data_IF_788547131091
#
_entry.id   IF_788547131091
#
_cell.length_a   1.000
_cell.length_b   1.000
_cell.length_c   1.000
_cell.angle_alpha   90.00
_cell.angle_beta   90.00
_cell.angle_gamma   90.00
#
_symmetry.space_group_name_H-M   'P 1'
#
loop_
_entity.id
_entity.type
_entity.pdbx_description
1 polymer ?
#
# COMPACT_ATOMS: atom_id res chain seq x y z
N UNK A 1 -13.56 -23.52 -16.20
CA UNK A 1 -12.92 -22.60 -15.92
C UNK A 1 -13.01 -21.75 -14.37
N UNK A 2 -12.11 -21.51 -13.61
CA UNK A 2 -12.54 -21.13 -12.75
C UNK A 2 -12.27 -19.40 -13.02
N UNK A 3 -13.88 -19.26 -12.44
CA UNK A 3 -13.65 -17.72 -12.72
C UNK A 3 -12.28 -17.20 -11.39
N UNK A 4 -11.82 -16.27 -11.46
CA UNK A 4 -10.95 -15.23 -10.84
C UNK A 4 -11.87 -14.22 -10.03
N UNK A 5 -12.05 -14.37 -8.84
CA UNK A 5 -12.52 -13.48 -7.61
C UNK A 5 -12.75 -12.01 -8.43
N UNK A 6 -13.24 -10.93 -8.59
CA UNK A 6 -13.19 -9.79 -8.51
C UNK A 6 -12.06 -9.42 -7.33
N UNK A 7 -11.18 -8.56 -7.89
CA UNK A 7 -10.31 -8.02 -6.74
C UNK A 7 -11.34 -7.69 -5.07
N UNK A 8 -11.72 -7.25 -4.97
CA UNK A 8 -12.71 -6.51 -3.97
C UNK A 8 -13.36 -7.82 -3.08
N UNK A 9 -13.26 -9.25 -4.04
CA UNK A 9 -13.87 -10.02 -3.29
C UNK A 9 -12.49 -10.68 -2.59
N UNK A 10 -11.35 -10.59 -3.53
CA UNK A 10 -10.09 -11.10 -3.20
C UNK A 10 -10.20 -10.83 -1.79
N UNK A 11 -9.84 -9.40 -1.74
CA UNK A 11 -9.16 -8.63 -0.66
C UNK A 11 -10.01 -8.70 0.31
N UNK A 12 -11.32 -8.87 0.39
CA UNK A 12 -12.26 -9.23 1.71
C UNK A 12 -11.83 -10.78 2.26
N UNK A 13 -11.10 -11.76 1.54
CA UNK A 13 -11.00 -12.78 1.76
C UNK A 13 -9.36 -12.93 2.16
N UNK A 14 -9.04 -12.14 2.45
CA UNK A 14 -7.32 -12.56 2.75
C UNK A 14 -7.76 -12.67 4.30
N UNK A 15 -6.35 -13.43 4.46
CA UNK A 15 -6.05 -14.13 5.74
C UNK A 15 -6.01 -13.08 6.85
N UNK A 16 -6.25 -13.45 8.16
CA UNK A 16 -6.43 -12.21 9.13
C UNK A 16 -6.34 -13.43 10.53
N UNK A 17 -6.05 -14.37 10.36
CA UNK A 17 -5.88 -15.47 11.51
C UNK A 17 -4.45 -16.17 11.63
N UNK A 18 -3.80 -15.60 12.59
CA UNK A 18 -2.39 -16.18 12.55
C UNK A 18 -2.49 -17.65 12.49
N UNK A 19 -4.25 -18.54 13.07
CA UNK A 19 -3.78 -20.13 13.04
C UNK A 19 -3.61 -20.78 11.40
N UNK A 20 -5.30 -20.19 10.50
CA UNK A 20 -5.38 -20.25 9.20
C UNK A 20 -3.78 -20.09 8.17
N UNK A 21 -3.06 -19.12 8.47
CA UNK A 21 -1.89 -18.71 7.97
C UNK A 21 -0.50 -19.86 8.10
N UNK A 22 -0.56 -20.31 9.20
CA UNK A 22 0.19 -21.44 9.80
C UNK A 22 -0.31 -23.06 9.27
N UNK A 23 -1.25 -23.15 9.46
CA UNK A 23 -2.06 -24.50 8.69
C UNK A 23 -1.90 -24.42 7.16
N UNK A 24 -1.95 -23.53 6.49
CA UNK A 24 -2.42 -23.36 5.41
C UNK A 24 -1.22 -23.36 4.61
N UNK A 25 0.29 -23.34 5.57
CA UNK A 25 1.65 -23.08 5.28
C UNK A 25 2.60 -24.61 6.05
N UNK A 26 1.51 -25.42 6.74
CA UNK A 26 2.33 -26.69 7.09
C UNK A 26 3.00 -26.12 8.10
N UNK A 27 2.97 -25.33 9.23
CA UNK A 27 3.86 -25.07 9.98
C UNK A 27 3.19 -25.27 11.48
N UNK A 28 4.25 -25.03 12.26
CA UNK A 28 3.60 -25.84 13.77
C UNK A 28 3.65 -24.92 14.40
N UNK A 29 2.17 -25.24 15.65
CA UNK A 29 1.77 -23.97 16.18
C UNK A 29 2.70 -23.66 17.30
N UNK A 30 4.10 -23.61 17.54
CA UNK A 30 4.66 -23.55 18.29
C UNK A 30 4.99 -21.62 18.36
N UNK A 31 4.58 -21.29 17.19
CA UNK A 31 4.52 -19.76 16.59
C UNK A 31 3.43 -18.65 16.82
N UNK A 32 2.43 -19.94 16.95
CA UNK A 32 0.95 -19.33 17.11
C UNK A 32 0.56 -18.38 18.45
N UNK A 33 1.18 -18.49 20.08
CA UNK A 33 0.87 -17.62 20.65
C UNK A 33 1.76 -16.45 20.62
N UNK A 34 2.58 -16.13 20.21
CA UNK A 34 3.44 -15.25 19.58
C UNK A 34 2.94 -14.21 18.79
N UNK A 35 2.44 -14.88 17.64
CA UNK A 35 1.78 -14.61 16.60
C UNK A 35 0.70 -14.14 17.04
N UNK A 36 -0.12 -14.43 17.46
CA UNK A 36 -1.20 -14.18 18.20
C UNK A 36 -0.82 -12.80 18.95
N UNK A 37 -0.07 -12.78 20.03
CA UNK A 37 0.01 -11.10 20.97
C UNK A 37 0.19 -10.63 20.21
N UNK A 38 1.69 -10.38 19.45
CA UNK A 38 1.77 -9.35 18.18
C UNK A 38 0.61 -9.36 17.37
N UNK A 39 -0.14 -9.70 16.85
CA UNK A 39 -1.13 -9.26 15.95
C UNK A 39 -2.05 -8.71 17.12
N UNK A 40 -2.52 -8.13 18.30
CA UNK A 40 -3.09 -7.48 18.64
C UNK A 40 -2.98 -6.09 18.44
N UNK A 41 -1.36 -5.91 18.55
CA UNK A 41 -0.66 -4.45 18.25
C UNK A 41 -0.67 -4.17 16.58
N UNK A 42 -0.89 -5.45 15.70
CA UNK A 42 -0.72 -4.36 14.66
C UNK A 42 -1.30 -6.06 13.67
N UNK A 43 -2.70 -5.82 13.12
CA UNK A 43 -3.53 -7.17 13.16
C UNK A 43 -2.45 -7.69 11.68
N UNK A 44 -2.65 -9.16 11.55
CA UNK A 44 -2.58 -10.07 10.15
C UNK A 44 -3.31 -9.83 9.13
N UNK A 45 -2.67 -9.34 8.23
CA UNK A 45 -3.75 -9.38 7.01
C UNK A 45 -2.74 -9.50 5.97
N UNK A 46 -3.02 -10.75 4.85
CA UNK A 46 -2.32 -11.09 3.67
C UNK A 46 -3.42 -11.73 2.82
N UNK A 47 -3.32 -11.30 1.26
CA UNK A 47 -4.22 -11.90 0.45
C UNK A 47 -3.87 -13.17 -0.17
N UNK A 48 -4.67 -14.49 -0.02
CA UNK A 48 -4.38 -15.52 -0.34
C UNK A 48 -3.54 -15.60 -1.75
N UNK A 49 -3.50 -14.88 -2.73
CA UNK A 49 -2.59 -14.70 -4.18
C UNK A 49 -0.91 -14.90 -3.50
N UNK A 50 -0.90 -13.77 -2.58
CA UNK A 50 0.08 -13.83 -2.11
C UNK A 50 1.07 -14.65 -0.77
N UNK A 51 0.06 -15.54 -0.44
CA UNK A 51 0.38 -16.81 0.63
C UNK A 51 0.61 -17.65 -0.51
N UNK A 52 -0.08 -18.05 -1.50
CA UNK A 52 0.45 -18.96 -2.62
C UNK A 52 1.75 -18.99 -3.24
N UNK A 53 2.56 -17.91 -2.80
CA UNK A 53 3.40 -18.13 -3.46
C UNK A 53 4.86 -18.25 -2.17
N UNK A 54 3.94 -18.72 -1.01
CA UNK A 54 5.30 -18.75 -0.13
C UNK A 54 5.45 -20.52 -0.18
N UNK A 55 6.76 -20.60 0.25
CA UNK A 55 7.29 -22.45 0.67
C UNK A 55 6.60 -22.77 1.84
N UNK A 56 6.18 -23.93 1.76
CA UNK A 56 4.96 -24.36 2.68
C UNK A 56 5.85 -25.12 3.33
N UNK A 57 6.04 -25.56 4.55
CA UNK A 57 7.07 -25.74 5.75
C UNK A 57 8.42 -24.54 6.39
N UNK A 58 8.36 -24.15 5.67
CA UNK A 58 9.42 -23.32 5.48
C UNK A 58 9.66 -21.86 6.44
N UNK A 59 9.94 -22.08 8.00
CA UNK A 59 9.38 -20.54 8.42
C UNK A 59 10.21 -19.38 8.09
N UNK A 60 11.39 -19.67 7.42
CA UNK A 60 12.50 -18.88 7.08
C UNK A 60 11.92 -17.93 5.45
N UNK A 61 10.65 -18.71 5.03
CA UNK A 61 10.64 -17.84 3.84
C UNK A 61 10.45 -16.62 3.40
N UNK A 62 10.96 -15.88 2.68
CA UNK A 62 11.11 -14.35 2.67
C UNK A 62 9.75 -13.65 2.72
N UNK A 63 8.81 -14.37 2.02
CA UNK A 63 7.45 -13.98 1.93
C UNK A 63 6.62 -13.85 3.33
N UNK A 64 6.62 -14.72 3.82
CA UNK A 64 6.12 -15.01 5.28
C UNK A 64 6.42 -14.28 6.12
N UNK A 65 8.22 -13.76 6.44
CA UNK A 65 8.34 -13.20 7.31
C UNK A 65 8.22 -11.38 6.95
N UNK A 66 7.61 -11.41 5.95
CA UNK A 66 7.18 -9.89 5.51
C UNK A 66 5.91 -9.80 6.19
N UNK A 67 4.95 -11.01 6.71
CA UNK A 67 3.66 -10.70 6.80
C UNK A 67 3.55 -11.42 8.28
N UNK A 68 4.01 -12.87 9.01
CA UNK A 68 3.82 -13.02 10.09
C UNK A 68 3.95 -12.55 11.20
N UNK A 69 3.10 -12.00 11.95
CA UNK A 69 3.56 -11.37 13.51
C UNK A 69 4.13 -12.16 14.35
N UNK A 70 5.54 -11.70 14.97
CA UNK A 70 6.73 -12.24 15.89
C UNK A 70 6.67 -11.50 16.90
N UNK A 71 7.14 -12.10 18.18
CA UNK A 71 7.21 -11.54 19.29
C UNK A 71 8.25 -10.10 18.87
N UNK A 72 9.64 -10.41 18.55
CA UNK A 72 10.56 -9.35 18.57
C UNK A 72 9.60 -7.69 18.14
N UNK A 73 8.45 -7.80 17.76
CA UNK A 73 8.19 -6.80 17.40
C UNK A 73 7.57 -5.73 18.30
N UNK A 74 7.57 -6.53 19.46
CA UNK A 74 7.42 -5.58 21.27
C UNK A 74 8.57 -5.46 21.81
N UNK A 75 9.38 -5.78 20.83
CA UNK A 75 11.13 -5.20 21.73
C UNK A 75 10.88 -3.57 21.71
N UNK A 76 11.24 -3.23 22.59
CA UNK A 76 11.40 -1.39 22.36
C UNK A 76 12.91 -1.31 22.59
N UNK A 77 13.44 -1.01 21.47
CA UNK A 77 14.82 -0.57 21.42
C UNK A 77 15.23 0.69 21.44
N UNK A 78 16.44 1.26 22.19
CA UNK A 78 16.56 2.68 22.20
C UNK A 78 17.02 2.79 21.00
N UNK A 79 17.49 4.50 20.72
CA UNK A 79 17.08 5.04 19.47
C UNK A 79 16.05 4.80 18.39
N UNK A 80 14.89 4.17 18.87
CA UNK A 80 14.08 3.83 17.81
C UNK A 80 13.05 4.12 18.18
N UNK A 81 12.09 4.85 17.26
CA UNK A 81 10.83 5.22 17.89
C UNK A 81 9.74 5.18 17.00
N UNK A 82 8.04 5.34 16.97
CA UNK A 82 7.17 5.31 16.02
C UNK A 82 7.05 5.95 15.09
N UNK A 83 7.70 7.07 14.84
CA UNK A 83 7.61 8.17 13.55
C UNK A 83 9.41 7.97 13.47
N UNK A 84 9.34 6.54 12.68
CA UNK A 84 10.86 6.69 12.33
C UNK A 84 11.29 7.67 10.63
N UNK A 85 10.14 8.40 10.19
CA UNK A 85 10.49 9.51 9.19
C UNK A 85 10.17 10.48 8.95
N UNK A 86 9.37 11.23 10.34
CA UNK A 86 9.74 12.80 10.72
C UNK A 86 8.23 13.17 9.88
N UNK A 87 7.33 11.74 10.00
CA UNK A 87 5.40 12.38 9.14
C UNK A 87 5.21 13.10 10.07
N UNK A 88 4.77 13.13 11.58
CA UNK A 88 3.98 13.38 12.00
C UNK A 88 4.48 15.52 11.89
N UNK A 89 5.59 15.62 12.33
CA UNK A 89 5.83 16.95 11.82
C UNK A 89 5.55 17.68 10.40
N UNK A 90 5.81 17.10 9.34
CA UNK A 90 5.38 16.94 7.72
C UNK A 90 3.90 17.23 8.02
N UNK A 91 3.26 16.82 8.73
CA UNK A 91 1.57 17.34 8.94
C UNK A 91 1.04 18.43 8.95
N UNK A 92 0.50 19.54 7.52
CA UNK A 92 0.24 21.03 7.24
C UNK A 92 -1.43 20.52 7.31
N UNK A 93 -2.13 19.27 6.87
CA UNK A 93 -3.86 19.76 7.25
C UNK A 93 -4.23 18.26 6.97
N UNK A 94 -5.24 17.84 7.17
CA UNK A 94 -5.96 16.59 7.30
C UNK A 94 -5.44 16.10 6.02
N UNK A 95 -4.52 15.17 6.09
CA UNK A 95 -3.87 13.85 5.27
C UNK A 95 -3.24 14.34 4.17
N UNK A 96 -2.62 15.47 4.76
CA UNK A 96 -1.58 16.05 3.70
C UNK A 96 0.17 16.47 4.60
N UNK A 97 1.04 15.88 3.93
CA UNK A 97 2.60 15.57 4.24
C UNK A 97 2.68 16.43 3.33
N UNK A 98 3.52 17.67 3.57
CA UNK A 98 4.53 18.02 3.00
C UNK A 98 5.94 18.47 3.60
N UNK A 99 6.70 17.70 3.21
CA UNK A 99 8.01 17.47 3.65
C UNK A 99 9.50 18.13 2.70
N UNK A 100 8.83 18.22 1.07
CA UNK A 100 9.97 18.43 0.57
C UNK A 100 9.34 19.58 -0.63
N UNK A 101 9.62 20.48 -1.11
CA UNK A 101 9.86 21.72 -2.37
C UNK A 101 8.93 20.94 -3.12
N UNK A 102 7.88 21.58 -3.87
CA UNK A 102 7.55 20.99 -5.32
C UNK A 102 5.89 19.99 -5.16
N UNK A 103 6.26 19.22 -4.34
CA UNK A 103 5.38 17.85 -4.14
C UNK A 103 5.24 17.53 -2.62
N UNK A 104 3.48 17.09 -2.61
CA UNK A 104 2.56 16.98 -1.38
C UNK A 104 2.73 15.50 -1.17
N UNK A 105 2.72 14.33 -0.42
CA UNK A 105 1.96 13.67 -0.32
C UNK A 105 1.02 13.40 0.86
N UNK A 106 -0.51 12.65 -0.13
CA UNK A 106 -1.78 12.42 0.54
C UNK A 106 -2.05 11.42 0.88
N UNK A 107 -2.45 11.12 1.92
CA UNK A 107 -2.97 10.24 3.14
C UNK A 107 -4.11 9.34 2.39
N UNK A 108 -4.16 8.84 1.34
CA UNK A 108 -5.05 8.65 0.60
C UNK A 108 -6.33 7.61 1.23
N UNK A 109 -6.06 6.83 1.83
CA UNK A 109 -6.49 5.55 2.92
C UNK A 109 -5.67 5.36 4.11
N UNK A 110 -6.54 5.00 4.70
CA UNK A 110 -5.95 3.91 6.38
C UNK A 110 -5.31 2.54 5.96
N UNK A 111 -6.26 1.88 5.01
CA UNK A 111 -6.23 0.88 4.92
C UNK A 111 -5.30 0.28 3.65
N UNK A 112 -4.75 -1.11 4.03
CA UNK A 112 -3.89 -1.68 2.99
C UNK A 112 -4.43 -3.35 2.76
N UNK A 113 -3.92 -3.73 1.75
CA UNK A 113 -4.45 -5.20 1.08
C UNK A 113 -4.00 -6.33 1.88
N UNK A 114 -2.28 -5.67 2.36
CA UNK A 114 -1.42 -6.44 3.44
C UNK A 114 -1.12 -5.41 4.39
N UNK A 115 -1.08 -6.16 5.78
CA UNK A 115 -0.31 -5.34 6.73
C UNK A 115 1.43 -6.02 6.79
N UNK A 116 2.16 -5.06 6.34
CA UNK A 116 3.85 -5.04 6.23
C UNK A 116 4.86 -5.63 7.62
N UNK A 117 4.82 -6.01 8.41
CA UNK A 117 5.54 -6.12 9.41
C UNK A 117 6.42 -4.93 9.65
N UNK A 118 7.29 -4.80 8.46
CA UNK A 118 8.01 -3.51 8.51
C UNK A 118 7.81 -2.03 8.18
N UNK A 119 6.33 -1.99 8.51
CA UNK A 119 5.57 -0.72 7.77
C UNK A 119 6.11 0.27 8.87
N UNK A 120 7.04 1.33 8.19
CA UNK A 120 7.50 2.38 9.38
C UNK A 120 5.74 3.48 9.19
N UNK A 121 4.80 3.42 9.07
CA UNK A 121 3.74 3.61 9.33
C UNK A 121 2.66 3.03 10.45
N UNK A 122 2.80 2.07 10.76
CA UNK A 122 2.19 1.39 11.41
C UNK A 122 1.59 1.81 12.77
N UNK A 123 2.02 2.67 13.29
CA UNK A 123 1.91 3.95 14.28
C UNK A 123 1.09 5.14 13.70
N UNK A 124 1.38 5.36 12.42
CA UNK A 124 0.39 6.45 12.22
C UNK A 124 -0.81 6.75 12.34
N UNK A 125 -1.32 8.04 12.62
CA UNK A 125 -2.44 8.17 13.13
C UNK A 125 -3.62 8.30 12.03
N UNK A 126 -4.03 7.32 10.93
CA UNK A 126 -5.15 7.21 10.32
C UNK A 126 -6.03 7.33 10.62
N UNK A 127 -6.78 7.35 12.21
CA UNK A 127 -8.34 8.11 12.36
C UNK A 127 -8.43 8.99 11.96
N UNK A 128 -6.84 10.17 12.64
CA UNK A 128 -6.99 11.57 11.93
C UNK A 128 -7.17 12.29 10.51
N UNK A 129 -6.07 11.29 9.76
CA UNK A 129 -5.82 11.46 8.35
C UNK A 129 -6.41 10.22 7.74
N UNK A 130 -7.69 10.03 8.08
CA UNK A 130 -8.36 9.19 6.94
C UNK A 130 -9.33 10.05 5.87
N UNK A 131 -8.96 9.62 4.46
CA UNK A 131 -9.67 10.06 3.28
C UNK A 131 -11.44 9.91 3.32
N UNK A 132 -11.88 10.43 4.32
CA UNK A 132 -13.06 11.21 4.39
C UNK A 132 -13.36 11.98 2.96
N UNK A 133 -14.36 12.26 2.91
CA UNK A 133 -14.41 13.37 1.46
C UNK A 133 -14.49 14.83 2.25
N UNK A 134 -14.75 14.64 3.28
CA UNK A 134 -14.20 16.42 3.84
C UNK A 134 -12.25 16.28 4.19
N UNK A 135 -11.98 15.35 4.18
CA UNK A 135 -10.53 15.53 4.12
C UNK A 135 -9.63 15.55 2.91
N UNK A 136 -10.55 14.84 1.93
CA UNK A 136 -9.91 15.13 0.08
C UNK A 136 -9.81 16.21 -0.10
N UNK A 137 -11.42 17.07 0.46
CA UNK A 137 -11.73 18.47 -0.36
C UNK A 137 -10.75 19.20 0.42
N UNK A 138 -10.45 19.13 1.99
CA UNK A 138 -8.90 20.03 2.39
C UNK A 138 -7.63 19.82 2.09
N UNK A 139 -7.17 18.75 1.06
CA UNK A 139 -6.06 18.18 0.60
C UNK A 139 -6.36 19.10 -0.52
N UNK A 140 -7.32 18.92 -1.73
CA UNK A 140 -7.29 19.61 -2.47
C UNK A 140 -7.28 21.17 -2.47
N UNK A 141 -7.97 21.85 -1.59
CA UNK A 141 -7.60 23.30 -0.67
C UNK A 141 -6.22 23.50 -0.58
N UNK A 142 -5.92 22.61 0.04
CA UNK A 142 -4.04 22.25 0.14
C UNK A 142 -3.56 23.05 -0.81
N UNK A 143 -3.63 21.85 -1.72
CA UNK A 143 -2.59 22.35 -3.25
C UNK A 143 -3.33 23.00 -4.23
N UNK A 144 -4.71 23.39 -4.38
CA UNK A 144 -4.45 24.59 -4.92
C UNK A 144 -4.29 26.07 -4.53
N UNK A 145 -3.68 25.94 -3.46
CA UNK A 145 -3.58 27.18 -2.48
C UNK A 145 -2.06 27.79 -2.26
N UNK A 146 -1.12 26.22 -3.18
CA UNK A 146 0.17 26.33 -2.73
C UNK A 146 0.58 25.99 -4.05
N UNK A 147 0.53 26.95 -5.31
CA UNK A 147 0.82 26.64 -6.43
C UNK A 147 2.45 26.11 -6.89
N UNK A 148 3.64 26.34 -5.85
CA UNK A 148 4.69 25.51 -5.81
C UNK A 148 4.63 24.19 -5.99
N UNK A 149 3.79 23.42 -5.62
CA UNK A 149 3.26 21.86 -5.52
C UNK A 149 2.75 21.79 -6.82
N UNK A 150 3.98 20.64 -7.53
CA UNK A 150 4.27 20.25 -9.09
C UNK A 150 3.67 18.63 -9.01
N UNK A 151 3.94 18.50 -8.18
CA UNK A 151 3.38 16.65 -7.66
C UNK A 151 2.45 16.39 -6.30
N UNK A 152 1.80 15.57 -6.85
CA UNK A 152 0.85 14.81 -5.86
C UNK A 152 0.61 13.33 -5.41
N UNK A 153 1.46 12.92 -4.58
CA UNK A 153 1.71 11.63 -4.21
C UNK A 153 0.83 10.90 -2.85
N UNK A 154 0.11 10.03 -3.89
CA UNK A 154 -0.87 9.48 -3.53
C UNK A 154 -0.30 8.23 -2.67
N UNK A 155 -0.71 8.10 -1.52
CA UNK A 155 0.01 7.18 -0.65
C UNK A 155 -0.93 7.29 0.67
N UNK A 156 -0.28 6.49 1.87
CA UNK A 156 -0.68 6.38 3.19
C UNK A 156 -0.66 4.83 3.53
N UNK A 157 -1.83 4.33 3.95
CA UNK A 157 -1.99 3.03 3.46
C UNK A 157 -1.57 2.46 2.03
N UNK A 158 -2.71 1.56 1.60
CA UNK A 158 -2.52 1.88 -0.22
C UNK A 158 -3.66 2.14 -0.86
N UNK A 159 -2.85 3.28 -1.81
CA UNK A 159 -4.31 4.02 -2.37
C UNK A 159 -5.10 3.17 -3.13
N UNK A 160 -4.69 1.96 -3.98
CA UNK A 160 -5.66 1.35 -4.86
C UNK A 160 -6.32 0.02 -4.34
N UNK A 161 -6.87 0.38 -2.43
CA UNK A 161 -7.33 -0.15 -1.96
C UNK A 161 -8.58 0.32 -2.20
N UNK A 162 -8.40 1.94 -2.93
CA UNK A 162 -10.00 2.78 -2.70
C UNK A 162 -10.32 2.40 -4.36
N UNK A 163 -11.77 2.37 -4.74
CA UNK A 163 -12.21 2.02 -5.52
C UNK A 163 -11.88 3.13 -7.21
N UNK A 164 -11.72 2.40 -8.16
CA UNK A 164 -11.76 3.23 -9.31
C UNK A 164 -12.37 4.25 -9.36
N UNK A 165 -13.72 4.79 -8.92
CA UNK A 165 -14.50 5.68 -9.23
C UNK A 165 -14.19 7.16 -8.03
N UNK A 166 -13.46 6.43 -7.19
CA UNK A 166 -13.06 7.50 -6.00
C UNK A 166 -11.83 8.14 -6.23
N UNK A 167 -11.07 7.12 -7.24
CA UNK A 167 -9.69 7.20 -7.42
C UNK A 167 -9.83 8.57 -8.49
N UNK A 168 -10.58 7.77 -9.56
CA UNK A 168 -11.10 9.40 -10.93
C UNK A 168 -11.43 9.97 -10.30
N UNK A 169 -12.40 10.19 -9.35
CA UNK A 169 -13.46 11.61 -9.13
C UNK A 169 -11.94 12.69 -8.51
N UNK A 170 -11.51 12.09 -7.52
CA UNK A 170 -10.25 12.86 -6.62
C UNK A 170 -8.90 12.97 -8.22
N UNK A 171 -8.86 12.43 -8.91
CA UNK A 171 -7.71 12.65 -10.29
C UNK A 171 -8.53 14.03 -10.84
N UNK A 172 -9.72 14.14 -11.34
CA UNK A 172 -10.30 14.83 -12.32
C UNK A 172 -10.35 16.22 -11.02
N UNK A 173 -10.97 16.10 -9.88
CA UNK A 173 -11.01 17.51 -9.53
C UNK A 173 -8.81 17.92 -9.27
N UNK A 174 -8.44 16.94 -9.02
CA UNK A 174 -6.97 17.37 -9.05
C UNK A 174 -6.60 18.33 -10.62
N UNK A 175 -6.97 17.69 -11.67
CA UNK A 175 -7.11 18.29 -12.59
C UNK A 175 -7.32 19.84 -12.94
N UNK A 176 -7.96 20.49 -12.11
CA UNK A 176 -8.72 21.52 -12.27
C UNK A 176 -7.13 22.59 -11.46
N UNK A 177 -6.19 22.09 -11.09
CA UNK A 177 -4.92 22.75 -10.16
C UNK A 177 -3.58 22.54 -11.73
N UNK A 178 -4.02 23.59 -12.17
CA UNK A 178 -3.13 24.03 -13.22
C UNK A 178 -1.68 24.04 -13.33
N UNK A 179 -1.19 24.09 -12.01
CA UNK A 179 0.66 24.16 -11.73
C UNK A 179 0.55 22.27 -11.44
N UNK A 180 -0.51 21.50 -11.28
CA UNK A 180 0.33 20.04 -10.76
C UNK A 180 0.28 19.44 -11.92
N UNK A 181 1.47 19.10 -12.17
CA UNK A 181 2.22 18.62 -13.33
C UNK A 181 1.81 16.96 -13.12
N UNK A 182 1.82 16.12 -12.02
CA UNK A 182 2.70 14.78 -11.94
C UNK A 182 1.59 14.31 -10.80
N UNK A 183 1.29 12.82 -10.97
CA UNK A 183 0.35 12.06 -10.29
C UNK A 183 1.28 10.78 -9.70
N UNK A 184 1.56 10.83 -8.50
CA UNK A 184 2.50 9.51 -8.08
C UNK A 184 1.11 8.69 -7.55
N UNK A 185 1.23 7.14 -7.48
CA UNK A 185 0.73 6.25 -6.68
C UNK A 185 2.03 5.77 -6.13
N UNK A 186 2.13 4.94 -4.61
CA UNK A 186 2.55 4.54 -3.98
C UNK A 186 1.65 3.42 -3.67
N UNK A 187 2.45 2.24 -3.84
CA UNK A 187 1.55 0.91 -4.21
C UNK A 187 2.01 -0.37 -3.96
N UNK A 188 1.14 -1.17 -3.06
CA UNK A 188 1.86 -2.57 -3.01
C UNK A 188 0.94 -3.92 -3.95
N UNK A 189 0.04 -3.43 -4.26
CA UNK A 189 -1.60 -4.20 -4.34
C UNK A 189 -0.93 -4.49 -5.88
N UNK A 190 -0.26 -4.41 -6.82
CA UNK A 190 0.27 -5.00 -8.36
C UNK A 190 1.05 -6.23 -8.06
N UNK A 191 1.58 -6.04 -6.95
CA UNK A 191 1.94 -7.66 -6.13
C UNK A 191 1.45 -8.02 -5.27
N UNK A 192 1.09 -8.10 -4.54
CA UNK A 192 0.38 -8.86 -3.05
C UNK A 192 -1.08 -9.37 -4.03
N UNK A 193 -2.04 -8.54 -4.93
CA UNK A 193 -2.87 -8.76 -5.43
C UNK A 193 -3.20 -8.40 -7.01
N UNK A 194 -2.79 -9.22 -8.28
CA UNK A 194 -2.42 -8.52 -9.18
C UNK A 194 -3.89 -8.12 -9.92
N UNK A 195 -4.89 -8.97 -9.62
CA UNK A 195 -6.62 -8.35 -9.95
C UNK A 195 -6.94 -7.10 -9.72
N UNK A 196 -6.10 -6.67 -8.84
CA UNK A 196 -6.50 -5.01 -8.84
C UNK A 196 -6.06 -4.35 -10.12
N UNK A 197 -5.26 -4.78 -11.10
CA UNK A 197 -4.82 -4.10 -11.90
C UNK A 197 -5.71 -4.00 -13.25
N UNK A 198 -6.99 -3.71 -13.19
CA UNK A 198 -8.12 -3.89 -14.10
C UNK A 198 -7.88 -2.88 -14.57
N UNK A 199 -9.12 -3.12 -16.18
CA UNK A 199 -9.47 -2.07 -17.10
C UNK A 199 -9.63 -0.78 -16.69
N UNK A 200 -10.59 -0.72 -15.69
CA UNK A 200 -10.84 0.49 -15.22
C UNK A 200 -9.80 1.45 -14.67
N UNK A 201 -9.03 0.73 -13.74
CA UNK A 201 -7.37 1.23 -13.15
C UNK A 201 -6.78 2.06 -14.73
N UNK A 202 -6.82 1.12 -15.61
CA UNK A 202 -5.82 1.57 -16.39
C UNK A 202 -6.60 3.01 -17.11
N UNK A 203 -7.82 2.78 -17.72
CA UNK A 203 -8.15 3.46 -18.27
C UNK A 203 -8.55 4.94 -17.77
N UNK A 204 -8.42 5.15 -16.58
CA UNK A 204 -8.30 6.46 -15.97
C UNK A 204 -6.52 6.92 -15.30
N UNK A 205 -6.09 5.94 -15.63
CA UNK A 205 -4.65 6.16 -15.65
C UNK A 205 -4.34 6.46 -16.95
N UNK A 206 -4.39 6.93 -17.93
CA UNK A 206 -4.31 7.01 -18.72
C UNK A 206 -5.31 8.40 -19.99
N UNK A 207 -6.57 8.60 -19.19
CA UNK A 207 -6.97 9.37 -19.39
C UNK A 207 -6.93 10.97 -18.88
N UNK A 208 -6.30 11.22 -17.76
CA UNK A 208 -5.61 12.34 -17.01
C UNK A 208 -4.81 12.93 -18.18
N UNK A 209 -4.66 14.70 -17.50
CA UNK A 209 -3.15 15.26 -18.43
C UNK A 209 -2.53 14.88 -17.13
N UNK A 210 -2.29 14.00 -16.02
CA UNK A 210 -1.45 14.69 -15.65
C UNK A 210 -0.13 13.48 -16.01
N UNK A 211 1.29 13.44 -15.55
CA UNK A 211 2.44 12.80 -15.97
C UNK A 211 2.09 12.13 -14.63
N UNK A 212 1.25 10.00 -14.93
CA UNK A 212 1.27 9.29 -13.89
C UNK A 212 2.77 8.33 -14.19
N UNK A 213 3.11 8.61 -12.55
CA UNK A 213 3.94 7.66 -11.61
C UNK A 213 3.32 6.51 -11.24
N UNK A 214 3.49 4.85 -11.14
CA UNK A 214 2.94 4.37 -10.77
C UNK A 214 4.75 3.57 -9.28
N UNK A 215 4.80 3.95 -7.92
CA UNK A 215 6.16 3.22 -7.53
C UNK A 215 5.27 1.67 -7.40
N UNK A 216 5.96 0.97 -6.94
CA UNK A 216 5.45 -0.79 -7.25
C UNK A 216 6.20 -1.00 -6.04
N UNK A 217 6.32 -0.93 -4.84
CA UNK A 217 6.92 -1.78 -3.41
C UNK A 217 7.23 -3.70 -4.01
N UNK A 218 7.75 -3.91 -4.07
CA UNK A 218 8.44 -5.27 -4.12
C UNK A 218 9.73 -5.62 -3.84
N UNK A 219 9.72 -6.61 -2.25
CA UNK A 219 11.29 -6.66 -1.45
C UNK A 219 12.13 -8.00 -1.67
N UNK A 220 11.17 -9.12 -2.70
CA UNK A 220 11.83 -10.20 -3.29
C UNK A 220 11.71 -10.58 -4.31
N UNK A 221 12.50 -11.14 -5.11
CA UNK A 221 12.34 -11.94 -6.27
C UNK A 221 10.91 -13.06 -6.15
N UNK A 222 11.12 -13.59 -5.05
CA UNK A 222 9.86 -14.60 -5.14
C UNK A 222 8.20 -14.31 -5.12
N UNK A 223 7.94 -12.34 -5.23
CA UNK A 223 6.79 -11.68 -5.02
C UNK A 223 6.63 -11.46 -6.56
N UNK A 224 7.50 -11.75 -7.63
CA UNK A 224 7.26 -11.27 -8.74
C UNK A 224 7.25 -12.56 -10.01
N UNK A 225 5.70 -13.09 -9.70
CA UNK A 225 5.25 -14.41 -10.61
C UNK A 225 5.02 -13.74 -11.76
N UNK A 226 4.23 -14.67 -12.92
CA UNK A 226 3.31 -14.51 -14.19
C UNK A 226 2.65 -13.41 -14.38
N UNK A 227 1.36 -13.57 -13.06
CA UNK A 227 0.24 -12.76 -12.92
C UNK A 227 0.78 -11.30 -12.38
N UNK A 228 2.11 -11.15 -11.52
CA UNK A 228 2.38 -9.73 -11.25
C UNK A 228 2.96 -8.87 -12.35
N UNK A 229 4.12 -10.21 -13.26
CA UNK A 229 4.10 -9.51 -14.07
C UNK A 229 3.20 -9.10 -14.94
N UNK A 230 2.05 -9.67 -15.64
CA UNK A 230 1.28 -9.20 -16.50
C UNK A 230 0.71 -7.77 -15.87
N UNK A 231 0.12 -8.10 -14.44
CA UNK A 231 -0.14 -6.59 -14.07
C UNK A 231 0.73 -5.45 -14.14
N UNK A 232 2.33 -5.74 -13.65
CA UNK A 232 3.08 -4.23 -14.83
C UNK A 232 2.92 -4.52 -15.85
N UNK A 233 2.98 -4.98 -17.00
CA UNK A 233 2.86 -5.13 -18.19
C UNK A 233 1.65 -4.38 -18.17
N UNK A 234 0.31 -4.56 -18.01
CA UNK A 234 -0.92 -3.69 -18.24
C UNK A 234 -0.76 -1.93 -17.70
N UNK A 235 0.14 -1.67 -16.51
CA UNK A 235 0.38 -0.57 -16.11
C UNK A 235 0.92 0.36 -17.08
N UNK A 236 2.35 -0.37 -17.58
CA UNK A 236 3.28 -0.09 -18.60
C UNK A 236 2.45 0.38 -20.30
N UNK A 237 1.68 -0.49 -20.31
CA UNK A 237 0.91 -0.57 -21.70
C UNK A 237 -0.35 0.42 -21.47
N UNK A 238 -0.70 0.70 -20.41
CA UNK A 238 -1.25 1.92 -20.36
C UNK A 238 -1.16 3.51 -20.31
N UNK A 239 0.18 3.63 -20.12
CA UNK A 239 1.23 4.79 -20.13
C UNK A 239 1.85 5.25 -19.22
N UNK A 240 1.26 4.32 -17.94
CA UNK A 240 1.68 4.99 -17.18
C UNK A 240 3.64 4.46 -16.61
N UNK A 241 4.22 5.47 -15.81
CA UNK A 241 5.74 5.69 -15.80
C UNK A 241 5.65 4.51 -14.67
N UNK A 242 6.44 3.13 -14.53
CA UNK A 242 6.14 2.14 -13.65
C UNK A 242 7.65 1.82 -13.21
N UNK A 243 8.13 2.20 -11.93
CA UNK A 243 8.97 2.46 -11.05
C UNK A 243 9.15 1.00 -9.95
N UNK A 244 10.33 0.45 -9.47
CA UNK A 244 9.99 -0.64 -8.16
C UNK A 244 10.70 -0.01 -7.65
N UNK A 245 10.39 0.28 -6.43
CA UNK A 245 11.02 0.58 -4.95
C UNK A 245 10.90 -0.92 -4.23
N UNK A 246 12.41 -0.80 -3.77
CA UNK A 246 12.64 -2.22 -2.30
C UNK A 246 12.24 -1.22 -1.08
N UNK A 247 12.00 -1.94 0.19
CA UNK A 247 12.14 -1.72 0.98
C UNK A 247 13.42 -2.52 1.10
N UNK A 248 14.90 -1.94 1.49
CA UNK A 248 15.65 -2.64 1.84
C UNK A 248 15.41 -2.96 3.32
N UNK A 249 14.50 -4.90 3.25
CA UNK A 249 14.89 -5.44 4.39
C UNK A 249 16.64 -6.38 4.12
N UNK A 250 17.24 -5.02 4.82
CA UNK A 250 18.36 -5.99 5.56
C UNK A 250 17.97 -7.09 6.12
N UNK A 251 18.59 -8.34 6.03
CA UNK A 251 18.66 -9.47 6.21
C UNK A 251 19.49 -9.83 7.69
#
# INVERSE_FOLDING_TARGET
MRQVPDWQTALGQAITDPAELLDLLGLGHEWLPAARDAARAFPLRVPRAFVARMRRGDPADPLLRQVLPLAEERLVVEGFGPDPVGDLAAHKAPGVLHKYQGRVLLTATGACAIHCRYCFRRHFPYAEANASTENWRAALDYVTTHPDVHEVILSGGDPLTLSDRRLSEFVRALEDCAHVERLRLHTRLPVVLPERVTRELCAWLSGTRLKTVVVIHANHAQELDDSVRLACQRLADSGATCSISPFCCVA
#
